data_IF_485800381456
#
_entry.id   IF_485800381456
#
_cell.length_a   1.000
_cell.length_b   1.000
_cell.length_c   1.000
_cell.angle_alpha   90.00
_cell.angle_beta   90.00
_cell.angle_gamma   90.00
#
_symmetry.space_group_name_H-M   'P 1'
#
loop_
_entity.id
_entity.type
_entity.pdbx_description
1 polymer ?
#
# COMPACT_ATOMS: atom_id res chain seq x y z
N UNK A 1 13.53 -1.45 -3.14
CA UNK A 1 12.93 -0.85 -2.04
C UNK A 1 11.68 -1.37 -1.39
N UNK A 2 11.78 -1.45 -0.55
CA UNK A 2 10.01 -1.68 0.68
C UNK A 2 9.56 -1.02 1.28
N UNK A 3 7.88 -0.43 1.22
CA UNK A 3 7.32 0.47 2.58
C UNK A 3 6.39 -0.94 2.99
N UNK A 4 6.88 -0.99 4.72
CA UNK A 4 5.92 -1.77 5.30
C UNK A 4 5.00 -0.70 5.97
N UNK A 5 3.80 -0.71 6.31
CA UNK A 5 3.22 0.58 7.00
C UNK A 5 2.42 -0.41 8.27
N UNK A 6 2.58 -0.21 9.41
CA UNK A 6 2.37 -1.46 10.22
C UNK A 6 1.40 -0.60 10.97
N UNK A 7 0.30 -1.83 11.05
CA UNK A 7 -1.34 -1.02 11.68
C UNK A 7 -1.96 -1.93 12.94
N UNK A 8 -2.33 -1.36 13.92
CA UNK A 8 -3.15 -1.88 14.85
C UNK A 8 -4.59 -2.15 15.19
N UNK A 9 -5.45 -1.58 13.33
CA UNK A 9 -6.80 -1.91 13.57
C UNK A 9 -7.03 -3.40 14.25
N UNK A 10 -8.83 -2.90 14.27
CA UNK A 10 -9.50 -4.28 14.97
C UNK A 10 -10.75 -3.97 14.68
N UNK A 11 -11.29 -5.05 13.84
CA UNK A 11 -10.84 -6.57 13.57
C UNK A 11 -9.68 -5.70 11.66
N UNK A 12 -8.71 -6.88 12.10
CA UNK A 12 -7.79 -6.79 10.97
C UNK A 12 -8.53 -6.88 9.77
N UNK A 13 -7.87 -6.43 8.67
CA UNK A 13 -8.80 -7.08 6.95
C UNK A 13 -8.05 -8.49 7.07
N UNK A 14 -8.58 -9.45 6.44
CA UNK A 14 -8.21 -10.72 5.90
C UNK A 14 -7.43 -10.92 4.93
N UNK A 15 -7.98 -10.24 4.22
CA UNK A 15 -7.80 -9.78 2.72
C UNK A 15 -7.30 -8.72 2.18
N UNK A 16 -6.81 -8.36 0.82
CA UNK A 16 -6.80 -7.13 0.02
C UNK A 16 -7.98 -5.99 -0.09
N UNK A 17 -9.19 -7.57 -0.22
CA UNK A 17 -10.62 -6.75 -0.49
C UNK A 17 -10.92 -6.28 0.73
N UNK A 18 -10.63 -6.05 1.88
CA UNK A 18 -11.13 -5.61 3.57
C UNK A 18 -10.47 -4.75 3.54
N UNK A 19 -9.53 -4.30 2.86
CA UNK A 19 -8.21 -3.51 3.38
C UNK A 19 -9.06 -1.90 3.05
N UNK A 20 -8.97 -0.69 3.84
CA UNK A 20 -9.83 0.37 3.54
C UNK A 20 -8.74 0.91 2.47
N UNK A 21 -9.46 1.67 1.31
CA UNK A 21 -9.18 1.99 0.33
C UNK A 21 -7.78 2.93 0.75
N UNK A 22 -8.26 4.40 1.86
CA UNK A 22 -7.58 5.00 1.99
C UNK A 22 -5.90 4.82 2.42
N UNK A 23 -5.81 3.55 2.72
CA UNK A 23 -4.21 2.91 3.59
C UNK A 23 -3.89 2.32 2.14
N UNK A 24 -4.61 1.91 1.16
CA UNK A 24 -3.57 1.70 -0.61
C UNK A 24 -3.32 3.02 -1.24
N UNK A 25 -4.07 4.37 -0.91
CA UNK A 25 -3.93 5.75 -1.43
C UNK A 25 -2.58 5.95 -0.59
N UNK A 26 -2.50 5.98 0.46
CA UNK A 26 -1.42 5.90 1.19
C UNK A 26 -0.07 5.31 0.46
N UNK A 27 -0.12 4.82 0.33
CA UNK A 27 1.00 3.44 0.13
C UNK A 27 1.57 3.83 -0.96
N UNK A 28 0.48 4.19 -2.00
CA UNK A 28 0.67 4.22 -4.19
C UNK A 28 1.18 5.75 -3.58
N UNK A 29 1.24 7.00 -2.69
CA UNK A 29 1.67 8.37 -2.49
C UNK A 29 2.99 7.85 -2.10
N UNK A 30 3.44 7.04 -1.66
CA UNK A 30 4.76 6.67 -1.01
C UNK A 30 5.36 6.03 -1.74
N UNK A 31 5.31 5.00 -2.55
CA UNK A 31 5.45 4.53 -3.80
C UNK A 31 6.25 5.67 -4.79
N UNK A 32 4.90 6.33 -5.24
CA UNK A 32 5.17 7.46 -6.64
C UNK A 32 6.23 8.03 -5.81
N UNK A 33 6.51 8.92 -4.49
CA UNK A 33 7.38 9.83 -3.94
C UNK A 33 8.88 9.06 -4.11
N UNK A 34 8.98 7.89 -3.61
CA UNK A 34 10.53 6.85 -3.77
C UNK A 34 10.85 6.19 -4.89
N UNK A 35 9.83 6.11 -6.15
CA UNK A 35 10.21 5.88 -7.74
C UNK A 35 11.38 6.87 -8.06
N UNK A 36 11.28 7.99 -8.07
CA UNK A 36 12.15 8.75 -8.52
C UNK A 36 13.36 9.20 -7.65
N UNK A 37 13.56 8.94 -6.41
CA UNK A 37 14.81 8.65 -5.67
C UNK A 37 15.25 7.38 -5.95
N UNK A 38 15.10 6.34 -6.10
CA UNK A 38 15.12 4.83 -6.33
C UNK A 38 15.08 4.11 -7.57
N UNK A 39 15.77 5.01 -8.50
CA UNK A 39 15.44 4.79 -10.39
C UNK A 39 15.87 3.52 -10.84
N UNK A 40 17.00 2.82 -10.11
CA UNK A 40 17.04 1.18 -10.06
C UNK A 40 16.78 0.24 -9.34
N UNK A 41 16.20 0.97 -8.44
CA UNK A 41 15.34 -0.21 -7.83
C UNK A 41 13.75 -0.34 -7.73
N UNK A 42 12.93 -1.52 -8.10
CA UNK A 42 11.71 -1.55 -7.54
C UNK A 42 11.01 -1.44 -6.27
N UNK A 43 9.88 -0.65 -6.13
CA UNK A 43 9.66 -0.01 -5.27
C UNK A 43 8.28 -1.07 -4.92
N UNK A 44 8.36 -1.91 -3.96
CA UNK A 44 7.58 -2.33 -3.14
C UNK A 44 6.61 -1.97 -2.63
N UNK A 45 5.25 -2.05 -1.84
CA UNK A 45 4.61 -1.72 -0.71
C UNK A 45 3.51 -2.54 -0.14
N UNK A 46 3.93 -2.94 1.49
CA UNK A 46 2.79 -3.79 1.80
C UNK A 46 2.49 -3.40 3.31
N UNK A 47 1.38 -4.03 3.89
CA UNK A 47 0.71 -3.38 4.99
C UNK A 47 0.76 -4.50 6.50
N UNK A 48 1.14 -4.23 7.08
CA UNK A 48 1.21 -5.27 8.39
C UNK A 48 0.20 -5.21 9.36
N UNK A 49 -0.60 -5.96 9.94
CA UNK A 49 -1.51 -6.06 10.53
C UNK A 49 -0.73 -6.55 11.93
N UNK A 50 -1.23 -6.15 13.09
CA UNK A 50 -0.47 -6.46 13.98
C UNK A 50 -0.97 -7.17 15.06
N UNK A 51 -2.83 -7.36 14.88
CA UNK A 51 -3.99 -8.22 15.85
C UNK A 51 -3.91 -9.33 15.42
N UNK A 52 -3.85 -9.62 14.18
CA UNK A 52 -3.10 -10.99 13.22
C UNK A 52 -2.12 -10.55 12.83
N UNK A 53 -1.15 -11.63 13.10
CA UNK A 53 0.45 -11.42 12.04
C UNK A 53 0.20 -11.43 10.82
N UNK A 54 -0.41 -10.62 9.94
CA UNK A 54 -1.13 -10.93 8.56
C UNK A 54 -0.12 -9.70 7.78
N UNK A 55 0.57 -10.42 6.60
CA UNK A 55 1.23 -9.22 5.90
C UNK A 55 0.20 -8.82 4.45
N UNK A 56 -0.10 -8.32 4.00
CA UNK A 56 -0.98 -8.13 2.85
C UNK A 56 -0.02 -7.25 1.94
N UNK A 57 0.69 -8.09 0.65
CA UNK A 57 1.17 -6.93 -0.28
C UNK A 57 0.20 -5.96 -0.84
N UNK A 58 0.70 -5.28 -1.53
CA UNK A 58 -0.19 -4.07 -2.12
C UNK A 58 0.39 -4.75 -3.78
N UNK A 59 -1.12 -5.12 -4.59
CA UNK A 59 0.30 -5.04 -6.23
C UNK A 59 0.51 -3.73 -6.22
N UNK A 60 1.38 -3.21 -8.04
CA UNK A 60 1.39 -1.93 -8.23
C UNK A 60 0.22 -1.67 -9.26
N UNK A 61 -0.83 -2.53 -9.49
CA UNK A 61 -2.06 -2.19 -9.98
C UNK A 61 -3.00 -1.77 -9.23
N UNK A 62 -3.07 -2.20 -8.15
CA UNK A 62 -3.63 -1.38 -7.15
C UNK A 62 -3.78 -0.14 -6.33
N UNK A 63 -2.24 0.46 -6.32
CA UNK A 63 -1.84 1.28 -6.52
C UNK A 63 -2.15 2.78 -7.11
N UNK A 64 -1.97 1.98 -8.77
CA UNK A 64 -1.83 3.01 -9.41
C UNK A 64 -3.04 3.14 -9.97
N UNK A 65 -4.24 2.32 -9.48
CA UNK A 65 -5.60 2.72 -9.73
C UNK A 65 -5.88 3.37 -8.77
N UNK A 66 -5.12 3.55 -7.42
CA UNK A 66 -5.61 4.65 -6.26
C UNK A 66 -5.44 5.61 -6.67
N UNK A 67 -4.65 5.80 -7.04
CA UNK A 67 -3.96 7.42 -7.69
C UNK A 67 -4.29 7.99 -8.80
N UNK A 68 -4.96 7.05 -9.83
CA UNK A 68 -5.79 7.65 -10.92
C UNK A 68 -7.46 8.18 -10.05
N UNK A 69 -7.70 7.43 -9.47
CA UNK A 69 -9.01 7.78 -8.62
C UNK A 69 -8.72 9.31 -8.08
N UNK A 70 -7.79 9.22 -7.03
CA UNK A 70 -7.36 10.89 -6.84
C UNK A 70 -7.52 11.84 -7.80
N UNK A 71 -6.42 11.79 -8.65
CA UNK A 71 -6.53 12.80 -10.08
C UNK A 71 -7.46 13.32 -10.47
N UNK A 72 -8.43 11.90 -10.53
CA UNK A 72 -10.07 12.53 -11.01
C UNK A 72 -9.59 11.99 -13.04
N UNK A 73 -8.67 11.17 -13.37
CA UNK A 73 -8.50 10.75 -14.61
C UNK A 73 -8.87 8.77 -15.08
#
# INVERSE_FOLDING_TARGET
VSIVDYKTNRPAPATLSDVPPAYVLQLALYRALLQPLYPEHEVSAALLFTEAPRLIELPPAAMDDALARLTGA
#
